data_IF_933308208894
#
_entry.id   IF_933308208894
#
_cell.length_a   1.000
_cell.length_b   1.000
_cell.length_c   1.000
_cell.angle_alpha   90.00
_cell.angle_beta   90.00
_cell.angle_gamma   90.00
#
_symmetry.space_group_name_H-M   'P 1'
#
loop_
_entity.id
_entity.type
_entity.pdbx_description
1 polymer ?
#
# COMPACT_ATOMS: atom_id res chain seq x y z
N UNK A 1 -19.82 -2.64 -6.69
CA UNK A 1 -18.29 -3.27 -7.09
C UNK A 1 -17.89 -3.92 -5.54
N UNK A 2 -17.20 -4.68 -5.00
CA UNK A 2 -16.81 -5.18 -3.50
C UNK A 2 -16.02 -4.69 -3.66
N UNK A 3 -15.80 -4.33 -2.61
CA UNK A 3 -14.47 -3.59 -1.66
C UNK A 3 -12.72 -4.49 -2.41
N UNK A 4 -12.91 -5.63 -2.62
CA UNK A 4 -11.71 -6.89 -3.25
C UNK A 4 -11.95 -6.07 -4.39
N UNK A 5 -12.49 -6.04 -5.26
CA UNK A 5 -12.40 -5.61 -6.53
C UNK A 5 -11.57 -4.45 -7.26
N UNK A 6 -12.05 -3.42 -6.04
CA UNK A 6 -11.13 -2.09 -6.31
C UNK A 6 -9.76 -1.93 -5.38
N UNK A 7 -9.71 -2.99 -4.11
CA UNK A 7 -8.39 -3.52 -4.42
C UNK A 7 -7.17 -4.04 -5.03
N UNK A 8 -8.22 -5.02 -5.69
CA UNK A 8 -7.55 -5.53 -7.34
C UNK A 8 -6.98 -4.66 -8.40
N UNK A 9 -8.45 -3.92 -8.61
CA UNK A 9 -7.57 -2.43 -9.75
C UNK A 9 -6.76 -1.68 -8.78
N UNK A 10 -6.77 -1.42 -7.31
CA UNK A 10 -5.58 -0.62 -7.05
C UNK A 10 -4.52 -0.92 -7.07
N UNK A 11 -4.05 -2.40 -7.18
CA UNK A 11 -2.79 -2.77 -6.92
C UNK A 11 -1.98 -3.09 -8.43
N UNK A 12 -3.17 -3.47 -9.22
CA UNK A 12 -2.43 -2.89 -10.54
C UNK A 12 -2.33 -2.01 -11.48
N UNK A 13 -3.24 -1.14 -11.06
CA UNK A 13 -2.84 0.20 -11.38
C UNK A 13 -1.58 0.72 -10.92
N UNK A 14 -1.37 0.48 -9.55
CA UNK A 14 -0.34 0.92 -8.56
C UNK A 14 1.13 0.48 -9.39
N UNK A 15 1.22 -0.89 -9.48
CA UNK A 15 2.28 -1.73 -10.27
C UNK A 15 2.85 -0.84 -11.64
N UNK A 16 1.57 -0.69 -12.64
CA UNK A 16 1.89 0.24 -13.72
C UNK A 16 2.36 1.32 -13.50
N UNK A 17 1.87 2.10 -12.98
CA UNK A 17 2.17 3.76 -12.59
C UNK A 17 3.87 3.43 -12.10
N UNK A 18 3.89 2.66 -10.88
CA UNK A 18 5.26 2.37 -10.57
C UNK A 18 6.33 1.97 -11.15
N UNK A 19 6.08 1.30 -12.34
CA UNK A 19 6.97 0.57 -12.95
C UNK A 19 7.61 1.99 -14.30
N UNK A 20 6.70 2.95 -14.31
CA UNK A 20 7.28 3.64 -15.11
C UNK A 20 8.48 4.73 -14.52
N UNK A 21 8.16 4.40 -13.20
CA UNK A 21 9.83 5.25 -12.24
C UNK A 21 10.81 4.38 -11.86
N UNK A 22 10.68 3.14 -12.30
CA UNK A 22 11.77 2.33 -11.40
C UNK A 22 12.58 2.25 -12.18
N UNK A 23 13.69 1.59 -12.47
CA UNK A 23 14.86 0.86 -13.63
C UNK A 23 14.07 -0.63 -13.80
N UNK A 24 13.99 -1.07 -15.36
CA UNK A 24 14.01 -2.10 -16.14
C UNK A 24 14.31 -3.15 -15.27
N UNK A 25 15.95 -3.41 -14.52
CA UNK A 25 16.23 -4.51 -13.36
C UNK A 25 15.65 -4.51 -12.33
N UNK A 26 15.01 -3.50 -11.88
CA UNK A 26 14.53 -3.15 -10.21
C UNK A 26 13.23 -4.63 -10.57
N UNK A 27 13.20 -5.15 -9.42
CA UNK A 27 11.71 -5.53 -9.17
C UNK A 27 11.38 -5.27 -8.22
N UNK A 28 9.92 -5.43 -8.07
CA UNK A 28 9.03 -4.69 -6.85
C UNK A 28 8.06 -5.90 -6.26
N UNK A 29 8.09 -6.24 -4.97
CA UNK A 29 7.46 -7.46 -4.35
C UNK A 29 5.82 -6.62 -3.04
N UNK A 30 4.90 -6.59 -3.74
CA UNK A 30 3.88 -6.12 -3.16
C UNK A 30 3.06 -7.30 -2.80
N UNK A 31 3.07 -6.79 -1.34
CA UNK A 31 2.18 -7.41 -0.44
C UNK A 31 0.99 -6.65 0.24
N UNK A 32 -0.45 -7.34 -0.53
CA UNK A 32 -1.69 -6.52 0.74
C UNK A 32 -2.16 -7.40 1.90
N UNK A 33 -1.95 -6.56 3.07
CA UNK A 33 -2.58 -6.63 4.78
C UNK A 33 -3.64 -6.06 4.44
N UNK A 34 -4.82 -6.86 4.21
CA UNK A 34 -6.00 -6.80 4.01
C UNK A 34 -6.51 -6.48 5.23
N UNK A 35 -7.78 -5.69 5.24
CA UNK A 35 -8.51 -5.40 6.51
C UNK A 35 -10.16 -5.39 6.76
N UNK A 36 -10.96 -6.51 7.09
CA UNK A 36 -12.23 -6.45 6.71
C UNK A 36 -13.46 -5.48 7.21
N UNK A 37 -12.40 -4.03 8.01
CA UNK A 37 -12.94 -2.41 8.02
C UNK A 37 -13.04 -1.82 6.81
N UNK A 38 -12.54 -2.15 5.34
CA UNK A 38 -12.39 -2.01 4.24
C UNK A 38 -10.75 -1.53 4.34
N UNK A 39 -10.22 -0.86 5.15
CA UNK A 39 -8.83 -0.38 5.25
C UNK A 39 -7.60 -1.81 4.77
N UNK A 40 -6.25 -1.14 4.57
CA UNK A 40 -5.75 -2.08 4.60
C UNK A 40 -3.92 -1.52 4.35
N UNK A 41 -3.12 -1.97 4.33
CA UNK A 41 -1.26 -1.98 4.50
C UNK A 41 -1.07 -2.45 2.77
N UNK A 42 -0.19 -1.28 2.09
CA UNK A 42 0.27 -2.06 1.19
C UNK A 42 2.06 -1.90 1.39
N UNK A 43 2.30 -3.10 1.65
CA UNK A 43 3.96 -2.74 1.67
C UNK A 43 4.58 -3.29 -0.25
N UNK A 44 5.02 -2.04 -0.32
CA UNK A 44 5.80 -2.27 -1.58
C UNK A 44 7.40 -2.39 -1.49
N UNK A 45 8.21 -3.60 -1.68
CA UNK A 45 9.98 -3.70 -1.34
C UNK A 45 10.34 -3.70 -2.77
N UNK A 46 10.84 -2.85 -2.70
CA UNK A 46 12.04 -2.55 -3.76
C UNK A 46 13.26 -3.79 -3.93
N UNK A 47 13.40 -4.28 -5.00
CA UNK A 47 14.67 -5.05 -4.85
C UNK A 47 15.32 -5.29 -6.30
N UNK A 48 16.51 -6.35 -6.35
CA UNK A 48 16.89 -6.32 -7.70
C UNK A 48 16.87 -7.70 -8.49
N UNK A 49 16.03 -8.24 -8.33
CA UNK A 49 15.51 -10.10 -9.06
C UNK A 49 15.01 -9.49 -10.48
N UNK A 50 14.48 -7.87 -10.89
CA UNK A 50 13.78 -7.97 -11.86
C UNK A 50 12.39 -8.09 -11.74
N UNK A 51 11.95 -9.01 -11.35
CA UNK A 51 10.31 -9.62 -10.85
C UNK A 51 9.66 -8.56 -10.72
N UNK A 52 8.18 -8.63 -10.63
CA UNK A 52 7.51 -7.99 -10.14
C UNK A 52 6.40 -8.91 -9.75
N UNK A 53 5.67 -9.21 -8.41
CA UNK A 53 4.83 -9.81 -7.82
C UNK A 53 3.73 -9.05 -7.14
N UNK A 54 2.91 -9.82 -6.92
CA UNK A 54 1.70 -9.45 -5.69
C UNK A 54 1.38 -10.80 -4.84
N UNK A 55 0.78 -10.55 -3.52
CA UNK A 55 0.39 -11.21 -2.85
C UNK A 55 -0.39 -10.68 -1.76
N UNK A 56 -1.26 -11.75 -1.52
CA UNK A 56 -1.92 -11.47 0.01
C UNK A 56 -1.75 -11.42 0.89
N UNK A 57 -0.67 -10.73 1.65
CA UNK A 57 -0.28 -11.78 3.11
C UNK A 57 -0.77 -12.17 4.04
N UNK A 58 -2.45 -11.34 4.25
CA UNK A 58 -3.12 -11.66 4.89
C UNK A 58 -4.29 -10.71 5.19
N UNK A 59 -5.16 -11.18 5.84
CA UNK A 59 -6.88 -11.15 5.44
C UNK A 59 -7.18 -10.87 7.45
N UNK A 60 -7.14 -9.18 8.12
CA UNK A 60 -7.23 -8.85 9.57
C UNK A 60 -8.69 -8.50 9.79
N UNK A 61 -8.51 -8.32 11.10
CA UNK A 61 -10.51 -7.56 11.14
C UNK A 61 -10.25 -6.50 11.34
N UNK A 62 -9.40 -5.84 11.71
CA UNK A 62 -8.99 -4.16 11.80
C UNK A 62 -7.81 -3.72 11.12
N UNK A 63 -8.26 -2.32 10.85
CA UNK A 63 -7.12 -1.56 9.62
C UNK A 63 -5.51 -2.13 10.83
N UNK A 64 -5.78 -1.81 12.40
CA UNK A 64 -4.92 -1.75 13.35
C UNK A 64 -4.02 -3.09 13.28
N UNK A 65 -4.29 -4.12 13.45
CA UNK A 65 -3.77 -5.00 12.96
C UNK A 65 -3.02 -5.49 11.91
N UNK A 66 -3.74 -4.71 11.04
CA UNK A 66 -3.47 -4.89 9.12
C UNK A 66 -1.65 -3.93 9.64
N UNK A 67 -1.78 -2.97 10.04
CA UNK A 67 -0.53 -1.85 10.39
C UNK A 67 0.78 -2.74 11.14
N UNK A 68 0.07 -3.26 12.50
CA UNK A 68 1.30 -3.65 13.26
C UNK A 68 1.72 -5.00 12.69
N UNK A 69 0.89 -6.33 11.99
CA UNK A 69 1.41 -7.22 11.10
C UNK A 69 2.17 -6.75 9.52
N UNK A 70 2.10 -6.04 9.69
CA UNK A 70 2.98 -5.45 7.94
C UNK A 70 4.66 -5.13 8.37
N UNK A 71 4.50 -5.03 9.69
CA UNK A 71 6.12 -4.89 9.71
C UNK A 71 6.90 -3.72 9.80
N UNK A 72 6.03 -2.23 9.58
CA UNK A 72 6.06 -1.34 9.57
C UNK A 72 6.55 -0.62 10.67
N UNK A 73 7.50 0.05 11.41
CA UNK A 73 8.00 0.34 12.51
C UNK A 73 8.08 2.02 13.28
N UNK A 74 7.12 2.49 12.48
CA UNK A 74 6.83 4.35 12.61
C UNK A 74 5.06 4.18 13.65
N UNK A 75 4.49 3.12 13.61
CA UNK A 75 3.42 3.08 14.13
C UNK A 75 3.52 2.24 15.31
N UNK A 76 3.38 2.36 16.56
CA UNK A 76 3.60 1.17 17.38
C UNK A 76 2.63 1.41 19.12
N UNK A 77 2.53 0.59 20.06
CA UNK A 77 1.65 0.70 20.88
C UNK A 77 0.64 -0.13 20.20
N UNK A 78 -0.88 0.75 21.30
CA UNK A 78 -2.29 -0.09 21.04
C UNK A 78 -3.09 1.05 19.60
N UNK A 79 -3.22 0.10 18.77
CA UNK A 79 -4.17 0.73 17.32
C UNK A 79 -5.34 0.77 17.42
N UNK A 80 -5.84 0.05 18.73
CA UNK A 80 -7.55 -0.08 18.44
C UNK A 80 -8.27 0.64 18.73
N UNK A 81 -8.10 1.91 18.86
CA UNK A 81 -8.94 3.17 18.65
C UNK A 81 -8.49 4.55 18.11
N UNK A 82 -7.38 4.23 16.91
CA UNK A 82 -6.80 5.13 16.15
C UNK A 82 -7.34 4.96 15.34
N UNK A 83 -7.99 6.13 14.70
CA UNK A 83 -9.14 6.23 13.07
C UNK A 83 -7.80 6.60 12.02
N UNK A 84 -7.35 6.07 10.95
CA UNK A 84 -7.04 6.48 9.95
C UNK A 84 -7.38 7.27 8.46
N UNK A 85 -7.43 8.05 8.25
CA UNK A 85 -7.92 9.09 7.30
C UNK A 85 -7.10 8.87 6.16
N UNK A 86 -7.12 9.08 4.68
CA UNK A 86 -6.73 8.87 3.61
C UNK A 86 -5.74 7.79 3.54
N UNK A 87 -4.22 8.45 2.77
CA UNK A 87 -3.16 7.49 2.49
C UNK A 87 -2.02 8.01 3.97
N UNK A 88 -1.61 7.25 4.41
CA UNK A 88 -0.20 7.35 5.19
C UNK A 88 0.62 6.58 4.14
N UNK A 89 2.08 7.38 3.97
CA UNK A 89 2.95 6.87 3.31
C UNK A 89 4.35 6.80 4.37
N UNK A 90 4.70 5.12 4.71
CA UNK A 90 6.26 6.01 4.97
C UNK A 90 7.14 4.60 4.01
N UNK A 91 8.53 5.41 4.37
CA UNK A 91 9.15 4.89 4.06
C UNK A 91 9.99 4.28 4.71
N UNK A 92 10.64 2.92 4.59
CA UNK A 92 11.97 2.67 5.41
C UNK A 92 12.57 1.66 4.67
N UNK A 93 14.09 1.60 4.25
CA UNK A 93 14.67 1.92 3.39
C UNK A 93 14.33 1.54 1.86
N UNK A 94 14.09 0.15 1.59
CA UNK A 94 13.93 -0.26 0.08
C UNK A 94 12.16 -0.76 0.49
N UNK A 95 11.66 -0.38 1.20
CA UNK A 95 10.47 -0.85 1.67
C UNK A 95 9.43 0.28 1.72
N UNK A 96 8.18 0.76 0.54
CA UNK A 96 7.19 1.49 1.30
C UNK A 96 6.00 0.79 1.71
N UNK A 97 5.27 1.39 2.84
CA UNK A 97 4.44 1.05 3.57
C UNK A 97 3.18 2.41 3.00
N UNK A 98 2.32 2.03 2.23
CA UNK A 98 1.10 2.71 2.15
C UNK A 98 -0.01 2.27 3.02
N UNK A 99 0.05 3.05 4.15
CA UNK A 99 -1.50 2.95 5.24
C UNK A 99 -2.78 3.14 3.92
N UNK A 100 -3.77 2.70 3.88
CA UNK A 100 -4.95 3.00 3.10
C UNK A 100 -5.95 2.72 4.28
N UNK A 101 -6.88 3.99 4.41
CA UNK A 101 -8.41 4.20 5.03
C UNK A 101 -9.67 2.98 4.35
N UNK A 102 -10.43 2.91 5.09
CA UNK A 102 -11.52 1.86 4.81
C UNK A 102 -12.46 3.13 3.15
N UNK A 103 -12.28 4.00 3.10
CA UNK A 103 -13.30 5.06 2.32
C UNK A 103 -12.81 4.38 0.84
N UNK A 104 -13.41 3.63 0.17
CA UNK A 104 -13.70 3.67 -1.54
C UNK A 104 -12.77 4.08 -2.76
N UNK A 105 -12.83 5.93 -1.97
CA UNK A 105 -11.79 6.80 -3.45
C UNK A 105 -10.18 6.40 -2.61
N UNK A 106 -10.35 5.70 -1.68
CA UNK A 106 -8.44 5.63 -1.46
C UNK A 106 -8.18 4.40 -2.02
N UNK A 107 -9.07 3.62 -2.61
CA UNK A 107 -8.97 2.35 -3.61
C UNK A 107 -9.37 2.41 -4.75
N UNK A 108 -9.24 3.70 -5.40
CA UNK A 108 -9.66 4.33 -6.52
C UNK A 108 -8.13 3.93 -7.84
N UNK A 109 -8.75 3.62 -8.87
CA UNK A 109 -6.98 3.98 -9.42
C UNK A 109 -6.97 5.26 -10.01
N UNK A 110 -6.92 6.45 -9.89
CA UNK A 110 -7.11 7.96 -9.77
C UNK A 110 -6.28 8.07 -8.46
N UNK A 111 -6.35 7.06 -7.42
CA UNK A 111 -5.71 7.60 -5.89
C UNK A 111 -4.35 6.65 -6.34
N UNK A 112 -3.91 5.55 -6.59
CA UNK A 112 -3.21 4.78 -6.92
C UNK A 112 -1.91 5.37 -8.00
N UNK A 113 -2.70 6.19 -8.70
CA UNK A 113 -1.90 7.04 -9.74
C UNK A 113 -0.68 8.01 -9.18
N UNK A 114 -2.33 8.79 -8.01
CA UNK A 114 -1.29 10.22 -7.17
C UNK A 114 -0.93 9.34 -5.96
N UNK A 115 -0.48 8.50 -5.82
CA UNK A 115 -0.08 7.79 -4.28
C UNK A 115 1.40 7.60 -5.14
N UNK A 116 1.53 6.94 -5.96
CA UNK A 116 3.16 6.67 -6.64
C UNK A 116 3.61 8.03 -6.85
N UNK A 117 2.41 8.93 -7.81
CA UNK A 117 3.26 10.49 -8.01
C UNK A 117 3.89 11.20 -6.85
N UNK A 118 2.86 10.76 -5.38
CA UNK A 118 3.78 11.70 -4.27
C UNK A 118 4.60 10.89 -4.00
N UNK A 119 4.92 9.30 -4.02
CA UNK A 119 5.99 8.79 -3.84
C UNK A 119 7.16 9.08 -4.53
N UNK A 120 6.82 9.42 -5.59
CA UNK A 120 8.16 9.93 -7.15
C UNK A 120 8.76 11.07 -6.34
N UNK A 121 7.77 11.82 -6.48
CA UNK A 121 7.93 13.79 -6.90
C UNK A 121 7.62 13.94 -5.13
N UNK A 122 7.83 13.25 -4.05
CA UNK A 122 7.66 13.76 -2.55
C UNK A 122 6.44 14.75 -1.50
N UNK A 123 5.41 14.61 -2.45
CA UNK A 123 4.65 15.20 -2.02
C UNK A 123 4.35 16.63 -2.86
N UNK A 124 5.10 17.35 -3.53
CA UNK A 124 4.49 18.27 -4.32
C UNK A 124 3.97 18.67 -5.59
N UNK A 125 2.78 19.21 -5.06
CA UNK A 125 1.77 20.26 -6.24
C UNK A 125 1.20 21.54 -4.96
#
# INVERSE_FOLDING_TARGET
>A
MTNKENKDKYINKFKKELSKYIQPTAGVDIQLFNSKDGGGVIKATLNRSGKRKSSIAGNFTKLGEAITSSGQRVFGGDLSNVNFYGTNTIFDGDTIFLIKSPDSEEWSSQKASKDVEGIVFGGKK
#
